data_IF_199483222549
#
_entry.id   IF_199483222549
#
_cell.length_a   1.000
_cell.length_b   1.000
_cell.length_c   1.000
_cell.angle_alpha   90.00
_cell.angle_beta   90.00
_cell.angle_gamma   90.00
#
_symmetry.space_group_name_H-M   'P 1'
#
loop_
_entity.id
_entity.type
_entity.pdbx_description
1 polymer ?
#
# COMPACT_ATOMS: atom_id res chain seq x y z
N UNK A 1 6.77 -9.21 7.78
CA UNK A 1 7.36 -8.73 9.13
C UNK A 1 8.36 -9.71 9.50
N UNK A 2 9.66 -9.42 10.21
CA UNK A 2 10.55 -10.55 10.41
C UNK A 2 11.13 -10.32 12.12
N UNK A 3 10.69 -11.07 13.17
CA UNK A 3 11.56 -10.79 14.61
C UNK A 3 12.94 -11.48 14.19
N UNK A 4 13.98 -10.24 15.13
CA UNK A 4 14.90 -10.45 15.11
C UNK A 4 15.66 -10.10 16.54
N UNK A 5 16.70 -10.76 17.25
CA UNK A 5 17.06 -10.70 18.53
C UNK A 5 18.90 -10.12 18.30
N UNK A 6 19.45 -9.42 18.48
CA UNK A 6 20.40 -8.85 18.23
C UNK A 6 21.29 -9.20 19.80
N UNK A 7 22.85 -8.77 19.49
CA UNK A 7 23.30 -8.00 18.51
C UNK A 7 23.61 -9.09 17.67
N UNK A 8 23.13 -8.83 16.36
CA UNK A 8 23.05 -9.55 15.33
C UNK A 8 23.55 -8.86 13.44
N UNK A 9 24.45 -9.37 12.84
CA UNK A 9 24.41 -8.83 11.63
C UNK A 9 23.52 -9.40 10.79
N UNK A 10 22.90 -9.14 9.88
CA UNK A 10 21.88 -9.75 9.37
C UNK A 10 22.02 -9.20 7.88
N UNK A 11 21.53 -10.07 6.81
CA UNK A 11 21.52 -9.62 5.61
C UNK A 11 19.93 -10.45 4.93
N UNK A 12 19.38 -9.69 4.33
CA UNK A 12 18.31 -9.79 3.13
C UNK A 12 18.56 -9.55 2.17
N UNK A 13 17.65 -10.55 1.24
CA UNK A 13 17.93 -10.03 -0.01
C UNK A 13 15.92 -9.72 -0.09
N UNK A 14 16.33 -8.43 -1.60
CA UNK A 14 14.53 -8.36 -2.05
C UNK A 14 13.82 -9.13 -2.26
N UNK A 15 14.35 -10.76 -3.15
CA UNK A 15 13.64 -11.74 -3.17
C UNK A 15 12.64 -12.26 -1.77
N UNK A 16 13.70 -12.21 -0.92
CA UNK A 16 12.99 -12.78 0.42
C UNK A 16 11.63 -12.25 0.79
N UNK A 17 11.95 -10.65 0.64
CA UNK A 17 11.08 -9.27 1.41
C UNK A 17 9.75 -9.47 0.01
N UNK A 18 10.44 -9.94 -1.37
CA UNK A 18 8.80 -10.22 -1.90
C UNK A 18 8.09 -11.32 -1.97
N UNK A 19 8.96 -12.46 -1.36
CA UNK A 19 8.62 -13.68 -1.22
C UNK A 19 7.54 -13.51 0.24
N UNK A 20 7.91 -13.04 1.32
CA UNK A 20 7.21 -13.06 2.53
C UNK A 20 5.71 -11.98 1.96
N UNK A 21 6.12 -11.08 1.04
CA UNK A 21 4.94 -10.36 0.83
C UNK A 21 3.55 -10.91 -0.32
N UNK A 22 4.42 -12.09 -1.14
CA UNK A 22 3.10 -12.66 -1.94
C UNK A 22 3.93 -13.99 -2.13
N UNK A 23 3.27 -14.76 -1.44
CA UNK A 23 4.27 -16.74 -1.38
C UNK A 23 3.69 -16.99 -2.67
N UNK A 24 3.03 -16.22 -4.04
CA UNK A 24 2.37 -16.78 -5.08
C UNK A 24 3.41 -15.79 -6.29
N UNK A 25 4.27 -15.70 -5.79
CA UNK A 25 5.29 -14.93 -6.65
C UNK A 25 5.92 -15.77 -7.64
N UNK A 26 5.84 -16.94 -7.63
CA UNK A 26 6.23 -17.78 -8.25
C UNK A 26 5.07 -17.86 -9.28
N UNK A 27 4.33 -17.58 -9.16
CA UNK A 27 3.18 -17.68 -10.45
C UNK A 27 2.41 -16.60 -10.55
N UNK A 28 3.22 -15.41 -10.91
CA UNK A 28 2.37 -13.79 -11.16
C UNK A 28 1.99 -14.28 -11.94
N UNK A 29 0.85 -13.44 -11.74
CA UNK A 29 -0.43 -12.85 -12.91
C UNK A 29 0.40 -11.74 -14.04
N UNK A 30 -0.14 -11.73 -15.32
CA UNK A 30 0.75 -10.95 -16.44
C UNK A 30 0.61 -9.47 -15.88
N UNK A 31 1.69 -8.89 -15.66
CA UNK A 31 1.66 -7.34 -15.06
C UNK A 31 2.08 -6.99 -13.53
N UNK A 32 2.33 -7.98 -12.89
CA UNK A 32 2.16 -8.10 -11.47
C UNK A 32 3.84 -7.51 -11.28
N UNK A 33 4.08 -6.28 -11.01
CA UNK A 33 5.57 -5.72 -10.43
C UNK A 33 5.09 -5.84 -9.13
N UNK A 34 6.62 -5.98 -8.71
CA UNK A 34 6.60 -5.21 -6.98
C UNK A 34 7.91 -4.35 -6.48
N UNK A 35 7.44 -3.69 -6.01
CA UNK A 35 8.22 -2.41 -5.35
C UNK A 35 8.58 -2.67 -3.68
N UNK A 36 10.09 -2.35 -2.93
CA UNK A 36 10.13 -1.99 -1.77
C UNK A 36 9.80 -0.64 -1.28
N UNK A 37 8.92 0.07 -0.62
CA UNK A 37 8.37 0.93 -0.11
C UNK A 37 9.28 1.28 0.96
N UNK A 38 9.56 0.52 1.91
CA UNK A 38 10.34 0.72 3.03
C UNK A 38 10.92 -0.35 3.75
N UNK A 39 11.76 -0.24 4.28
CA UNK A 39 12.54 -0.94 5.64
C UNK A 39 13.03 -0.61 6.36
N UNK A 40 12.11 -0.89 7.88
CA UNK A 40 12.63 -0.29 8.76
C UNK A 40 12.53 -1.72 10.07
N UNK A 41 13.59 -1.21 11.21
CA UNK A 41 14.20 -2.17 12.18
C UNK A 41 13.25 -1.34 13.30
N UNK A 42 12.24 -2.18 13.90
CA UNK A 42 11.91 -1.03 15.05
C UNK A 42 11.87 -2.14 16.37
N UNK A 43 12.66 -1.39 17.27
CA UNK A 43 12.40 -2.05 18.57
C UNK A 43 11.02 -2.48 18.98
N UNK A 44 11.46 -4.16 20.02
CA UNK A 44 10.08 -4.60 20.27
C UNK A 44 10.40 -4.97 21.48
N UNK A 45 9.73 -4.54 22.64
CA UNK A 45 8.63 -3.75 22.74
C UNK A 45 9.25 -1.86 22.02
N UNK A 46 8.62 -1.41 21.23
CA UNK A 46 8.66 -0.10 21.15
C UNK A 46 7.91 1.00 21.51
N UNK A 47 8.94 1.59 22.62
CA UNK A 47 8.74 2.87 23.74
C UNK A 47 8.56 4.39 23.12
N UNK A 48 9.13 4.42 21.75
CA UNK A 48 9.27 6.28 21.30
C UNK A 48 9.43 5.71 19.81
N UNK A 49 8.57 6.28 19.31
CA UNK A 49 8.69 6.52 17.44
C UNK A 49 9.70 6.47 16.44
N UNK A 50 10.46 7.19 17.65
CA UNK A 50 12.27 8.33 16.99
C UNK A 50 13.05 6.48 17.06
N UNK A 51 12.82 5.73 17.74
CA UNK A 51 13.90 4.89 18.18
C UNK A 51 13.68 3.71 16.98
N UNK A 52 12.54 4.14 15.71
CA UNK A 52 12.69 3.41 14.35
C UNK A 52 13.77 3.64 13.52
N UNK A 53 14.37 2.40 13.11
CA UNK A 53 15.77 3.06 12.26
C UNK A 53 14.97 2.57 10.77
N UNK A 54 15.12 3.29 9.51
CA UNK A 54 15.10 3.65 8.15
C UNK A 54 16.18 2.96 7.47
N UNK A 55 15.79 1.59 6.88
CA UNK A 55 17.01 1.14 6.57
C UNK A 55 16.72 1.20 5.00
N UNK A 56 17.80 2.08 4.14
CA UNK A 56 17.52 2.21 2.75
C UNK A 56 18.65 1.44 1.67
N UNK A 57 17.80 0.65 0.69
CA UNK A 57 18.66 -0.06 -0.16
C UNK A 57 19.08 0.94 -1.76
N UNK A 58 20.18 1.16 -1.91
CA UNK A 58 20.74 1.41 -2.95
C UNK A 58 20.04 1.09 -4.38
N UNK A 59 19.51 2.24 -5.62
CA UNK A 59 18.88 1.90 -6.85
C UNK A 59 20.26 0.29 -7.41
N UNK A 60 19.67 -0.93 -7.45
CA UNK A 60 20.34 -1.61 -8.20
C UNK A 60 20.83 -2.94 -6.92
N UNK A 61 20.54 -2.13 -5.61
CA UNK A 61 21.00 -3.55 -4.52
C UNK A 61 19.92 -4.77 -4.38
N UNK A 62 20.22 -6.26 -4.59
CA UNK A 62 19.55 -7.13 -4.29
C UNK A 62 19.28 -7.42 -2.79
N UNK A 63 20.11 -6.90 -2.01
CA UNK A 63 20.20 -7.42 -0.75
C UNK A 63 20.35 -5.84 0.22
N UNK A 64 20.72 -6.43 1.52
CA UNK A 64 20.79 -5.19 2.39
C UNK A 64 21.47 -6.23 3.59
N UNK A 65 22.55 -5.26 3.83
CA UNK A 65 23.06 -6.01 5.26
C UNK A 65 22.88 -5.02 7.12
N UNK A 66 22.37 -5.58 7.37
CA UNK A 66 21.70 -4.82 8.60
C UNK A 66 22.48 -5.11 10.04
N UNK A 67 22.79 -4.41 10.70
CA UNK A 67 23.81 -4.25 11.92
C UNK A 67 21.99 -4.03 13.06
N UNK A 68 21.81 -5.31 13.62
CA UNK A 68 20.75 -5.16 14.73
C UNK A 68 21.47 -5.28 16.26
N UNK A 69 21.22 -4.12 16.85
CA UNK A 69 21.80 -4.02 18.06
C UNK A 69 21.05 -4.99 19.30
N UNK A 70 21.69 -4.90 20.12
CA UNK A 70 21.44 -5.43 21.34
C UNK A 70 20.13 -5.72 21.76
N UNK A 71 18.95 -6.92 21.88
CA UNK A 71 17.51 -6.63 21.96
C UNK A 71 16.72 -7.20 20.95
N UNK A 72 15.49 -7.11 21.21
CA UNK A 72 14.25 -7.50 20.13
C UNK A 72 14.14 -6.84 19.52
N UNK A 73 13.73 -6.66 18.18
CA UNK A 73 13.62 -6.13 17.32
C UNK A 73 12.55 -7.14 16.02
N UNK A 74 11.62 -5.95 15.80
CA UNK A 74 11.03 -6.61 14.21
C UNK A 74 11.18 -5.61 13.28
N UNK A 75 11.53 -6.41 12.18
CA UNK A 75 12.04 -5.65 10.82
C UNK A 75 10.88 -5.90 9.84
N UNK A 76 10.61 -4.70 9.13
CA UNK A 76 8.86 -4.09 8.53
C UNK A 76 9.57 -4.39 7.23
N UNK A 77 9.06 -4.73 6.48
CA UNK A 77 9.51 -4.30 4.84
C UNK A 77 7.98 -4.21 4.19
N UNK A 78 7.73 -3.27 3.65
CA UNK A 78 6.55 -2.81 2.62
C UNK A 78 6.81 -2.70 1.51
N UNK A 79 6.01 -3.38 0.95
CA UNK A 79 6.02 -3.99 -0.53
C UNK A 79 4.79 -3.58 -1.39
N UNK A 80 5.01 -2.64 -2.32
CA UNK A 80 3.74 -2.09 -3.45
C UNK A 80 3.97 -3.37 -4.24
N UNK A 81 2.82 -4.12 -4.45
CA UNK A 81 2.22 -4.78 -5.29
C UNK A 81 1.11 -4.54 -6.36
N UNK A 82 1.79 -4.46 -7.49
CA UNK A 82 0.95 -3.94 -8.75
C UNK A 82 0.04 -4.98 -9.52
N UNK A 83 -1.16 -4.90 -9.97
CA UNK A 83 -1.98 -6.48 -10.59
C UNK A 83 -1.76 -7.21 -9.35
N UNK A 84 -2.08 -6.58 -8.30
CA UNK A 84 -2.31 -8.49 -7.23
C UNK A 84 -3.73 -8.80 -7.10
N UNK A 85 -4.55 -8.16 -7.59
CA UNK A 85 -6.46 -8.81 -8.16
C UNK A 85 -6.51 -8.57 -9.27
N UNK A 86 -7.54 -9.29 -9.61
CA UNK A 86 -7.70 -9.39 -10.94
C UNK A 86 -9.61 -9.37 -10.85
N UNK A 87 -10.38 -8.65 -11.99
CA UNK A 87 -11.95 -8.51 -12.11
C UNK A 87 -12.48 -9.85 -11.87
N UNK A 88 -12.95 -10.13 -10.57
CA UNK A 88 -13.84 -11.28 -10.15
C UNK A 88 -15.30 -11.78 -10.78
N UNK A 89 -15.52 -12.47 -11.67
CA UNK A 89 -16.87 -12.82 -12.78
C UNK A 89 -16.38 -11.89 -13.48
N UNK A 90 -15.56 -11.56 -14.42
CA UNK A 90 -15.73 -10.63 -15.61
C UNK A 90 -16.38 -11.45 -16.85
N UNK A 91 -16.81 -10.79 -17.89
CA UNK A 91 -17.97 -10.84 -18.64
C UNK A 91 -16.25 -11.89 -19.33
N UNK A 92 -16.83 -12.74 -20.49
CA UNK A 92 -15.82 -13.84 -21.41
C UNK A 92 -14.86 -12.39 -22.26
N UNK A 93 -13.68 -12.81 -21.76
CA UNK A 93 -12.64 -12.15 -22.22
C UNK A 93 -12.25 -10.46 -21.69
N UNK A 94 -12.87 -10.69 -20.60
CA UNK A 94 -12.18 -9.26 -19.60
C UNK A 94 -11.41 -9.03 -18.56
N UNK A 95 -10.91 -10.48 -18.64
CA UNK A 95 -10.14 -11.10 -17.28
C UNK A 95 -9.06 -9.98 -17.41
N UNK A 96 -8.76 -9.37 -16.01
CA UNK A 96 -7.28 -8.87 -15.98
C UNK A 96 -7.25 -8.17 -14.54
N UNK A 97 -5.93 -6.61 -14.74
CA UNK A 97 -6.53 -6.56 -13.13
C UNK A 97 -7.00 -5.84 -12.67
N UNK A 98 -7.65 -5.10 -11.70
CA UNK A 98 -8.56 -4.45 -11.58
C UNK A 98 -7.77 -2.94 -11.24
N UNK A 99 -8.91 -2.82 -11.84
CA UNK A 99 -8.73 -0.97 -12.12
C UNK A 99 -8.20 0.07 -10.68
N UNK A 100 -6.89 0.64 -10.90
CA UNK A 100 -6.42 1.58 -10.01
C UNK A 100 -7.53 2.58 -9.58
N UNK A 101 -8.12 2.66 -8.70
CA UNK A 101 -9.41 3.41 -8.46
C UNK A 101 -8.74 4.97 -7.85
N UNK A 102 -7.41 4.78 -7.40
CA UNK A 102 -7.10 5.66 -6.99
C UNK A 102 -6.42 7.07 -7.85
N UNK A 103 -5.70 5.98 -9.50
CA UNK A 103 -5.56 6.65 -10.06
C UNK A 103 -6.43 7.80 -11.40
N UNK A 104 -6.46 8.62 -11.01
CA UNK A 104 -7.09 9.96 -11.92
C UNK A 104 -7.10 9.32 -13.84
N UNK A 105 -6.04 9.18 -14.00
CA UNK A 105 -5.60 9.02 -15.80
C UNK A 105 -5.67 7.54 -15.64
N UNK A 106 -5.72 6.64 -15.22
CA UNK A 106 -6.32 5.28 -14.96
C UNK A 106 -7.94 5.13 -15.09
N UNK A 107 -8.63 5.85 -14.20
CA UNK A 107 -9.95 5.84 -14.31
C UNK A 107 -10.75 6.86 -15.91
N UNK A 108 -9.88 8.04 -16.11
CA UNK A 108 -10.01 8.62 -17.18
C UNK A 108 -9.94 7.75 -18.81
N UNK A 109 -9.12 6.84 -18.42
CA UNK A 109 -8.56 6.11 -19.97
C UNK A 109 -9.77 5.05 -19.91
N UNK A 110 -9.94 4.62 -18.84
CA UNK A 110 -11.42 3.44 -18.57
C UNK A 110 -12.33 3.63 -19.33
N UNK A 111 -12.81 4.95 -18.67
CA UNK A 111 -14.21 5.78 -18.90
C UNK A 111 -14.27 6.25 -20.34
N UNK A 112 -13.20 6.44 -20.88
CA UNK A 112 -13.20 7.03 -22.30
C UNK A 112 -13.06 6.03 -23.23
N UNK A 113 -12.39 5.19 -23.18
CA UNK A 113 -12.25 4.00 -23.80
C UNK A 113 -13.88 3.18 -24.22
N UNK A 114 -14.11 3.01 -22.71
CA UNK A 114 -15.37 2.71 -22.54
C UNK A 114 -16.58 2.99 -23.26
N UNK A 115 -16.50 4.62 -22.82
CA UNK A 115 -18.03 5.43 -23.71
C UNK A 115 -17.89 5.55 -25.28
N UNK A 116 -16.28 5.57 -26.06
CA UNK A 116 -16.31 5.76 -26.89
C UNK A 116 -16.45 4.57 -28.04
N UNK A 117 -16.07 3.50 -27.42
CA UNK A 117 -16.56 2.15 -27.87
C UNK A 117 -17.97 1.92 -27.65
N UNK A 118 -19.11 2.43 -27.38
CA UNK A 118 -20.07 2.15 -27.75
C UNK A 118 -20.78 3.17 -28.10
N UNK A 119 -20.56 4.66 -28.29
CA UNK A 119 -20.29 5.65 -29.14
C UNK A 119 -20.33 5.16 -30.83
N UNK A 120 -18.91 4.73 -30.87
CA UNK A 120 -18.97 4.16 -32.11
C UNK A 120 -20.26 2.87 -32.71
N UNK A 121 -21.20 3.00 -32.16
CA UNK A 121 -22.19 1.88 -32.51
C UNK A 121 -23.55 2.57 -32.45
N UNK A 122 -23.61 3.27 -31.37
CA UNK A 122 -24.73 3.99 -30.76
C UNK A 122 -25.10 5.18 -31.39
N UNK A 123 -23.91 5.99 -31.39
CA UNK A 123 -23.79 7.66 -31.27
C UNK A 123 -23.85 8.46 -30.59
N UNK A 124 -23.70 9.30 -29.84
CA UNK A 124 -23.54 10.09 -28.57
C UNK A 124 -24.34 9.46 -27.78
N UNK A 125 -23.69 9.49 -26.50
CA UNK A 125 -24.44 8.74 -25.26
C UNK A 125 -25.48 9.35 -24.62
N UNK A 126 -25.42 10.98 -24.39
CA UNK A 126 -26.20 11.27 -24.45
C UNK A 126 -27.73 11.29 -24.90
N UNK A 127 -27.67 10.54 -25.77
CA UNK A 127 -29.12 10.11 -26.39
C UNK A 127 -29.42 9.06 -26.16
N UNK A 128 -28.45 8.10 -25.31
CA UNK A 128 -29.23 6.74 -24.76
C UNK A 128 -28.57 6.23 -23.89
N UNK A 129 -28.08 7.21 -23.03
CA UNK A 129 -27.58 6.99 -21.37
C UNK A 129 -28.21 8.06 -20.34
N UNK A 130 -29.29 7.81 -19.66
CA UNK A 130 -30.02 8.66 -18.58
C UNK A 130 -29.59 8.88 -17.53
N UNK A 131 -28.63 7.64 -16.94
CA UNK A 131 -27.82 7.60 -15.70
C UNK A 131 -26.78 6.61 -15.96
N UNK A 132 -26.00 7.14 -15.26
CA UNK A 132 -24.64 5.95 -14.32
C UNK A 132 -25.04 5.43 -13.46
N UNK A 133 -24.68 4.40 -13.06
CA UNK A 133 -24.67 3.91 -11.34
C UNK A 133 -23.68 3.58 -11.03
N UNK A 134 -23.37 3.60 -10.08
CA UNK A 134 -21.62 3.09 -9.60
C UNK A 134 -22.38 2.87 -7.79
N UNK A 135 -22.31 1.31 -7.21
CA UNK A 135 -22.93 0.79 -6.48
C UNK A 135 -21.25 -0.04 -6.02
N UNK A 136 -21.52 -0.69 -5.06
CA UNK A 136 -20.48 -1.49 -4.09
C UNK A 136 -18.71 -1.50 -4.89
N UNK A 137 -18.18 -0.89 -4.78
CA UNK A 137 -16.42 -0.82 -5.20
C UNK A 137 -15.67 -1.72 -4.85
N UNK A 138 -16.12 -3.17 -5.16
CA UNK A 138 -15.00 -4.00 -4.14
C UNK A 138 -13.44 -4.04 -4.37
N UNK A 139 -12.97 -2.96 -3.74
CA UNK A 139 -11.52 -2.68 -3.93
C UNK A 139 -10.46 -3.78 -3.54
N UNK A 140 -10.62 -4.78 -3.03
CA UNK A 140 -10.08 -6.18 -2.24
C UNK A 140 -8.77 -5.09 -2.01
N UNK A 141 -8.97 -5.05 -1.09
CA UNK A 141 -7.68 -4.53 -0.38
C UNK A 141 -6.89 -3.49 -0.95
N UNK A 142 -7.35 -3.13 -2.25
CA UNK A 142 -6.57 -1.61 -2.91
C UNK A 142 -6.06 -0.39 -1.87
N UNK A 143 -5.28 -0.25 -1.76
CA UNK A 143 -4.65 0.86 -0.31
C UNK A 143 -3.90 1.48 -1.03
N UNK A 144 -3.06 2.04 -2.15
CA UNK A 144 -1.62 2.55 -2.08
C UNK A 144 -1.66 3.14 -3.48
N UNK A 145 -1.52 4.05 -4.08
CA UNK A 145 -1.27 4.75 -4.98
C UNK A 145 0.04 4.95 -5.26
N UNK A 146 0.38 5.74 -6.67
CA UNK A 146 1.69 6.16 -7.22
C UNK A 146 2.23 7.22 -6.45
N UNK A 147 0.67 8.19 -6.04
CA UNK A 147 1.09 9.78 -5.78
C UNK A 147 0.69 9.62 -4.52
N UNK A 148 0.40 8.84 -3.63
CA UNK A 148 -0.08 8.72 -2.50
C UNK A 148 0.87 9.42 -1.21
N UNK A 149 2.10 8.97 -1.17
CA UNK A 149 3.51 10.04 -0.34
C UNK A 149 3.00 11.16 -0.63
N UNK A 150 3.22 11.60 -1.58
CA UNK A 150 3.44 12.93 -2.20
C UNK A 150 2.21 14.19 -1.93
N UNK A 151 0.83 13.21 -1.89
CA UNK A 151 -0.64 14.01 -1.29
C UNK A 151 -0.52 13.95 -0.10
N UNK A 152 0.26 13.07 0.92
CA UNK A 152 0.06 12.69 2.36
C UNK A 152 1.02 13.86 2.71
N UNK A 153 2.01 14.08 2.25
CA UNK A 153 3.00 15.00 2.80
C UNK A 153 2.41 16.32 2.44
N UNK A 154 1.59 16.95 1.16
CA UNK A 154 1.44 17.90 0.80
C UNK A 154 -0.09 18.51 1.84
N UNK A 155 -0.90 17.24 2.04
CA UNK A 155 -1.78 17.68 3.33
C UNK A 155 -1.83 18.12 4.81
N UNK A 156 -0.38 16.95 5.04
CA UNK A 156 -0.37 16.96 6.20
C UNK A 156 1.07 17.56 6.73
N UNK A 157 2.20 18.07 5.88
CA UNK A 157 3.76 18.61 6.25
C UNK A 157 4.53 17.60 6.76
N UNK A 158 4.37 16.29 6.54
CA UNK A 158 5.31 15.32 7.05
C UNK A 158 4.88 13.84 6.41
N UNK A 159 6.10 13.07 6.18
CA UNK A 159 6.36 11.99 5.30
C UNK A 159 5.23 10.63 6.44
N UNK A 160 4.90 10.02 5.93
CA UNK A 160 3.89 8.88 5.76
C UNK A 160 4.83 7.89 6.37
N UNK A 161 5.62 7.52 5.19
CA UNK A 161 6.80 6.34 5.39
C UNK A 161 7.49 6.07 6.80
N UNK A 162 7.98 6.65 7.10
CA UNK A 162 8.19 6.29 9.04
C UNK A 162 7.06 5.53 9.47
N UNK A 163 6.12 6.08 9.54
CA UNK A 163 4.50 5.50 10.14
C UNK A 163 4.00 4.39 9.49
N UNK A 164 4.79 3.62 7.87
CA UNK A 164 3.57 2.90 7.69
C UNK A 164 3.13 1.41 8.13
N UNK A 165 4.78 1.16 9.14
CA UNK A 165 4.33 0.07 9.38
C UNK A 165 3.14 -0.01 10.92
N UNK A 166 2.95 0.93 11.12
CA UNK A 166 1.83 1.47 12.56
C UNK A 166 0.93 1.59 11.60
N UNK A 167 0.45 1.86 10.69
CA UNK A 167 -0.99 2.28 9.81
C UNK A 167 -1.64 1.12 9.46
N UNK A 168 -0.17 -0.26 9.15
CA UNK A 168 -0.67 -1.44 8.38
C UNK A 168 -0.33 -2.61 9.17
N UNK A 169 0.37 -2.67 10.58
CA UNK A 169 0.21 -3.63 10.77
C UNK A 169 0.31 -3.58 12.81
N UNK A 170 -0.09 -4.76 13.26
CA UNK A 170 -0.36 -4.88 15.11
C UNK A 170 0.96 -4.75 15.61
N UNK A 171 1.38 -3.00 15.96
CA UNK A 171 2.79 -3.37 16.44
C UNK A 171 2.74 -3.44 17.85
N UNK A 172 1.94 -4.17 18.59
CA UNK A 172 2.18 -4.26 19.94
C UNK A 172 2.94 -3.32 20.73
N UNK A 173 3.17 -3.00 21.91
CA UNK A 173 3.39 -2.52 23.14
C UNK A 173 3.58 -1.50 23.26
N UNK A 174 3.88 -0.16 22.17
CA UNK A 174 4.43 1.30 23.08
C UNK A 174 2.72 1.43 24.04
N UNK A 175 3.05 0.89 24.76
CA UNK A 175 1.95 1.29 26.09
C UNK A 175 0.66 0.89 25.40
N UNK A 176 -0.22 1.77 25.10
CA UNK A 176 -1.47 0.80 24.53
C UNK A 176 -1.56 1.23 23.22
N UNK A 177 -0.37 1.08 22.11
CA UNK A 177 -1.00 0.92 20.86
C UNK A 177 -0.70 -0.74 20.60
N UNK A 178 -1.94 -0.95 20.15
CA UNK A 178 -2.62 -1.94 20.21
C UNK A 178 -2.65 -2.61 18.50
N UNK A 179 -3.18 -1.22 18.08
CA UNK A 179 -4.18 -1.70 16.76
C UNK A 179 -4.15 -0.24 16.02
N UNK A 180 -3.53 0.17 15.00
CA UNK A 180 -3.96 1.64 14.69
C UNK A 180 -5.77 1.61 13.96
N UNK A 181 -5.97 0.89 13.20
CA UNK A 181 -6.98 0.68 12.76
C UNK A 181 -8.54 0.99 13.71
N UNK A 182 -8.28 0.33 15.06
CA UNK A 182 -8.84 0.14 16.15
C UNK A 182 -8.37 1.44 17.16
N UNK A 183 -7.91 2.59 17.06
CA UNK A 183 -7.86 3.98 17.29
C UNK A 183 -6.71 3.97 18.88
N UNK A 184 -6.06 2.80 18.57
CA UNK A 184 -5.23 3.26 19.41
C UNK A 184 -3.86 3.67 19.26
N UNK A 185 -3.56 5.16 19.47
CA UNK A 185 -2.43 6.05 19.53
C UNK A 185 -1.26 5.67 19.56
N UNK A 186 -0.52 6.19 18.42
CA UNK A 186 0.83 6.87 18.77
C UNK A 186 1.32 8.44 19.23
N UNK A 187 0.44 8.87 18.73
CA UNK A 187 -0.03 10.15 19.34
C UNK A 187 -1.55 10.26 18.88
N UNK A 188 -2.95 11.55 19.04
CA UNK A 188 -3.39 11.89 19.16
C UNK A 188 -3.51 12.93 17.40
N UNK A 189 -2.16 13.19 17.32
CA UNK A 189 -2.13 13.79 15.88
C UNK A 189 -1.95 12.38 14.68
N UNK A 190 -1.09 11.67 15.04
CA UNK A 190 -0.87 11.16 14.57
C UNK A 190 -2.43 10.10 13.85
N UNK A 191 -2.91 10.08 14.60
CA UNK A 191 -3.83 9.29 14.82
C UNK A 191 -5.47 10.10 13.71
N UNK A 192 -5.37 11.22 14.39
CA UNK A 192 -5.94 12.57 13.87
C UNK A 192 -5.55 12.29 11.86
N UNK A 193 -4.08 12.07 11.76
CA UNK A 193 -3.76 12.43 10.15
C UNK A 193 -4.31 11.44 9.30
N UNK A 194 -3.81 9.91 10.31
CA UNK A 194 -4.49 9.05 9.46
C UNK A 194 -5.37 8.84 9.31
N UNK A 195 -6.67 9.40 10.15
CA UNK A 195 -8.03 9.07 9.94
C UNK A 195 -8.31 10.35 8.94
N UNK A 196 -7.67 11.40 8.66
CA UNK A 196 -8.38 12.32 7.59
C UNK A 196 -7.64 11.67 6.08
N UNK A 197 -6.17 10.88 6.50
CA UNK A 197 -6.13 10.47 5.08
C UNK A 197 -6.80 9.30 4.46
N UNK A 198 -7.50 8.35 5.42
CA UNK A 198 -8.43 7.69 5.34
C UNK A 198 -9.68 8.11 4.44
N UNK A 199 -10.17 9.50 4.91
CA UNK A 199 -11.16 9.96 4.59
C UNK A 199 -10.76 10.56 3.17
N UNK A 200 -9.97 11.34 3.36
CA UNK A 200 -9.53 11.99 1.93
C UNK A 200 -9.44 11.22 0.73
N UNK A 201 -9.10 9.99 1.12
CA UNK A 201 -9.00 8.63 -0.09
C UNK A 201 -10.60 8.25 -0.26
N UNK A 202 -10.97 8.24 1.06
CA UNK A 202 -12.42 7.94 0.14
C UNK A 202 -13.65 8.99 -0.48
N UNK A 203 -13.25 10.31 -0.12
CA UNK A 203 -13.66 11.29 -1.40
C UNK A 203 -12.98 11.56 -2.27
N UNK A 204 -11.75 11.10 -2.88
CA UNK A 204 -11.07 10.89 -4.30
C UNK A 204 -11.46 10.26 -5.08
N UNK A 205 -12.38 9.39 -4.60
CA UNK A 205 -13.01 8.59 -5.68
C UNK A 205 -14.68 9.39 -6.51
#
# INVERSE_FOLDING_TARGET
MKKLTGPLDYEISKFELFKEADPAISSPFPGRTMELLSLQLVPDPLENIEQTESIHLKPGDESVKISVPEGKYALYGLVKINAFMEVINGAPGATGPVLDHYNREAVTKYLEKMSGTIEKKTGPLSGHIRALFTDSMELEGSNWYEGMRNEFIKRNGYDIFPFLPFVLFKTGAMGNVTDFRYGVTLSSELESDVRRMRYXLQKLK
#
